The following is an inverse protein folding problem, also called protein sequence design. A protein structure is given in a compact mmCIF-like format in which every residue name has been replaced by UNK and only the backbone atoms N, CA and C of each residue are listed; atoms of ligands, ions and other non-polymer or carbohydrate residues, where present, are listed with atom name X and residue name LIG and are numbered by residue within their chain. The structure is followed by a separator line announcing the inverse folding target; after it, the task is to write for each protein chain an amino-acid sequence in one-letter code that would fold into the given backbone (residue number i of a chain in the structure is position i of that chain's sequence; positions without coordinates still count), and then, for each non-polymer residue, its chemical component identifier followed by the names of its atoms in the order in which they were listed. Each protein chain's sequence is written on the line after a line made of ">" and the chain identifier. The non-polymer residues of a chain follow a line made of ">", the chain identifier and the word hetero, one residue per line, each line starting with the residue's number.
data_IF_536337506546
#
_entry.id   IF_536337506546
#
_cell.length_a   1.000
_cell.length_b   1.000
_cell.length_c   1.000
_cell.angle_alpha   90.00
_cell.angle_beta   90.00
_cell.angle_gamma   90.00
#
_symmetry.space_group_name_H-M   'P 1'
#
loop_
_entity.id
_entity.type
_entity.pdbx_description
1 polymer ?
#
# COMPACT_ATOMS: atom_id res chain seq x y z
N UNK A 1 -7.11 3.16 4.00
CA UNK A 1 -6.58 1.88 3.03
C UNK A 1 -5.02 2.88 2.37
N UNK A 2 -5.77 4.47 1.63
CA UNK A 2 -4.58 4.85 0.94
C UNK A 2 -3.57 5.59 1.77
N UNK A 3 -3.98 6.30 3.11
CA UNK A 3 -2.99 6.42 4.13
C UNK A 3 -2.03 5.48 4.36
N UNK A 4 -2.89 4.07 4.49
CA UNK A 4 -1.98 3.37 5.14
C UNK A 4 -0.90 2.73 4.18
N UNK A 5 -1.31 2.90 2.47
CA UNK A 5 -0.32 2.76 1.50
C UNK A 5 0.85 3.74 1.64
N UNK A 6 0.63 5.49 1.62
CA UNK A 6 1.40 6.20 2.19
C UNK A 6 2.47 5.94 3.13
N UNK A 7 2.01 5.22 4.23
CA UNK A 7 3.17 5.00 5.66
C UNK A 7 3.73 3.74 4.80
N UNK A 8 3.36 2.84 4.51
CA UNK A 8 3.96 2.06 4.35
C UNK A 8 5.04 2.17 2.79
N UNK A 9 4.59 3.17 2.14
CA UNK A 9 5.47 3.61 0.99
C UNK A 9 6.30 4.81 1.22
N UNK A 10 6.72 5.26 2.30
CA UNK A 10 7.06 6.25 2.49
C UNK A 10 6.97 7.29 2.63
N UNK A 11 5.32 8.22 1.65
CA UNK A 11 4.87 9.18 1.44
C UNK A 11 4.16 9.61 2.29
N UNK A 12 3.88 9.69 3.42
CA UNK A 12 3.09 9.90 4.52
C UNK A 12 3.69 11.20 4.75
N UNK A 13 2.95 12.19 4.49
CA UNK A 13 3.13 13.65 4.72
C UNK A 13 2.62 14.14 6.50
N UNK A 14 2.06 13.49 7.23
CA UNK A 14 1.43 13.38 8.87
C UNK A 14 3.09 14.23 9.20
N UNK A 15 2.90 15.68 10.18
CA UNK A 15 3.60 16.10 10.54
C UNK A 15 3.89 16.48 12.22
N UNK A 16 3.08 15.90 12.83
CA UNK A 16 2.21 15.97 13.94
C UNK A 16 3.38 15.16 14.95
N UNK A 17 3.09 13.97 15.28
CA UNK A 17 4.04 13.48 16.92
C UNK A 17 5.51 12.86 16.00
N UNK A 18 5.77 13.76 15.55
CA UNK A 18 7.64 13.34 14.92
C UNK A 18 8.30 12.00 15.35
N UNK A 19 8.30 12.20 17.02
CA UNK A 19 8.57 10.46 17.67
C UNK A 19 8.40 9.69 17.12
N UNK A 20 7.01 9.59 17.50
CA UNK A 20 6.46 8.30 16.89
C UNK A 20 6.56 7.95 15.52
N UNK A 21 5.86 9.30 14.52
CA UNK A 21 6.12 8.67 13.04
C UNK A 21 8.24 8.53 13.04
N UNK A 22 9.01 9.11 13.40
CA UNK A 22 10.38 8.43 13.34
C UNK A 22 10.73 7.18 14.07
N UNK A 23 9.58 6.49 15.14
CA UNK A 23 10.01 5.22 15.52
C UNK A 23 9.30 4.12 14.52
N UNK A 24 8.11 4.97 13.87
CA UNK A 24 7.34 3.93 12.70
C UNK A 24 8.70 3.51 11.26
N UNK A 25 8.46 4.79 10.74
CA UNK A 25 9.29 5.14 9.57
C UNK A 25 10.76 4.38 9.80
N UNK A 26 11.62 3.99 11.30
CA UNK A 26 12.87 3.04 11.52
C UNK A 26 12.61 1.62 11.21
N UNK A 27 11.23 1.65 11.92
CA UNK A 27 10.72 0.03 12.12
C UNK A 27 10.72 -0.36 10.53
N UNK A 28 10.03 0.37 9.76
CA UNK A 28 9.57 0.08 8.65
C UNK A 28 10.69 -0.19 7.40
N UNK A 29 12.04 1.05 7.38
CA UNK A 29 13.06 1.00 6.65
C UNK A 29 13.39 -0.36 7.26
N UNK A 30 13.64 -0.68 8.82
CA UNK A 30 14.84 -1.75 9.10
C UNK A 30 13.82 -3.28 8.47
N UNK A 31 12.39 -3.60 8.25
CA UNK A 31 12.01 -4.24 7.65
C UNK A 31 11.71 -4.66 6.37
N UNK A 32 12.19 -3.40 5.37
CA UNK A 32 12.05 -3.64 4.26
C UNK A 32 14.09 -3.50 3.98
N UNK A 33 14.71 -3.31 4.44
CA UNK A 33 16.38 -4.39 4.36
C UNK A 33 15.89 -5.36 4.80
N UNK A 34 15.34 -6.03 5.72
CA UNK A 34 15.12 -7.58 5.65
C UNK A 34 14.72 -8.10 4.65
N UNK A 35 13.46 -7.76 4.42
CA UNK A 35 13.20 -8.06 3.21
C UNK A 35 13.78 -7.94 1.71
N UNK A 36 14.66 -7.00 1.68
CA UNK A 36 15.61 -6.62 0.36
C UNK A 36 16.80 -7.49 0.52
N UNK A 37 17.24 -7.63 1.56
CA UNK A 37 18.66 -8.82 2.31
C UNK A 37 18.54 -10.33 1.89
N UNK A 38 16.69 -10.57 2.16
CA UNK A 38 16.40 -12.24 1.61
C UNK A 38 15.46 -12.09 -0.02
N UNK A 39 16.12 -11.29 -0.94
CA UNK A 39 15.68 -11.67 -2.00
C UNK A 39 16.86 -12.74 -2.33
N UNK A 40 16.64 -13.31 -3.53
CA UNK A 40 17.35 -14.52 -4.02
C UNK A 40 17.73 -14.25 -4.90
N UNK A 41 17.07 -13.46 -5.80
CA UNK A 41 17.48 -13.34 -7.39
C UNK A 41 18.29 -11.84 -7.34
N UNK A 42 19.49 -12.12 -7.66
CA UNK A 42 20.40 -11.15 -8.70
C UNK A 42 20.06 -9.86 -9.14
N UNK A 43 18.97 -9.98 -10.03
CA UNK A 43 18.74 -9.06 -10.65
C UNK A 43 17.68 -7.76 -9.96
N UNK A 44 16.64 -8.66 -9.43
CA UNK A 44 15.72 -7.90 -7.95
C UNK A 44 16.38 -7.12 -6.92
N UNK A 45 17.33 -7.61 -6.80
CA UNK A 45 18.51 -7.40 -5.90
C UNK A 45 19.37 -5.94 -6.60
N UNK A 46 19.19 -5.75 -7.70
CA UNK A 46 20.64 -4.79 -8.47
C UNK A 46 19.31 -4.06 -8.31
N UNK A 47 18.00 -4.43 -9.21
CA UNK A 47 16.97 -3.36 -9.58
C UNK A 47 16.41 -2.65 -8.19
N UNK A 48 16.06 -3.17 -6.93
CA UNK A 48 15.86 -2.49 -5.57
C UNK A 48 17.40 -2.25 -4.63
N UNK A 49 18.09 -1.90 -4.95
CA UNK A 49 19.04 -1.46 -4.72
C UNK A 49 19.24 -0.33 -3.84
N UNK A 50 18.85 -0.36 -2.41
CA UNK A 50 19.38 1.21 -2.09
C UNK A 50 19.96 1.82 -2.55
N UNK A 51 20.14 3.63 -3.14
CA UNK A 51 21.13 4.56 -3.59
C UNK A 51 20.50 5.61 -3.27
N UNK A 52 21.50 7.04 -3.42
CA UNK A 52 21.37 8.21 -3.47
C UNK A 52 19.81 8.64 -3.40
N UNK A 53 19.54 8.27 -4.61
CA UNK A 53 17.89 8.38 -5.54
C UNK A 53 16.80 7.55 -4.37
N UNK A 54 16.87 6.55 -3.91
CA UNK A 54 16.02 5.45 -3.52
C UNK A 54 16.62 5.33 -1.64
N UNK A 55 17.06 6.28 -0.83
CA UNK A 55 17.81 5.65 0.20
C UNK A 55 16.29 5.35 1.53
N UNK A 56 15.32 5.13 0.89
CA UNK A 56 14.74 4.29 1.64
C UNK A 56 13.92 2.96 0.99
N UNK A 57 14.57 2.55 0.11
CA UNK A 57 13.49 1.35 -0.50
C UNK A 57 12.28 1.62 -1.58
N UNK A 58 11.65 2.66 -1.27
CA UNK A 58 10.76 3.26 -2.35
C UNK A 58 10.33 2.14 -3.42
N UNK A 59 11.11 2.10 -4.55
CA UNK A 59 10.70 0.63 -5.37
C UNK A 59 10.87 -0.46 -4.96
N UNK A 60 11.20 -0.67 -4.00
CA UNK A 60 10.41 -1.71 -3.08
C UNK A 60 9.37 -1.88 -2.45
N UNK A 61 8.97 -0.44 -2.24
CA UNK A 61 8.26 -0.58 -1.14
C UNK A 61 6.73 -0.36 -2.07
N UNK A 62 6.97 0.51 -2.81
CA UNK A 62 5.64 0.74 -4.11
C UNK A 62 5.69 -1.06 -4.56
N UNK A 63 6.66 -1.52 -4.80
CA UNK A 63 6.47 -3.01 -5.35
C UNK A 63 5.56 -3.69 -4.42
N UNK A 64 6.02 -3.88 -3.31
CA UNK A 64 5.49 -4.84 -2.59
C UNK A 64 4.07 -4.22 -1.57
N UNK A 65 3.77 -3.01 -2.00
CA UNK A 65 2.48 -2.37 -1.60
C UNK A 65 1.69 -3.11 -2.91
N UNK A 66 1.78 -3.23 -3.81
CA UNK A 66 0.92 -3.07 -5.58
C UNK A 66 0.82 -4.47 -5.13
N UNK A 67 1.69 -5.56 -4.65
CA UNK A 67 1.96 -7.24 -4.69
C UNK A 67 0.65 -7.41 -3.93
N UNK A 68 0.60 -6.87 -2.51
CA UNK A 68 -0.46 -7.14 -1.40
C UNK A 68 -1.29 -5.61 -1.02
N UNK A 69 -1.74 -5.01 -2.02
CA UNK A 69 -2.99 -4.32 -1.97
C UNK A 69 -4.42 -4.64 -1.42
N UNK A 70 -4.26 -5.89 -2.59
CA UNK A 70 -5.26 -6.71 -2.64
C UNK A 70 -5.95 -7.41 -1.44
N UNK A 71 -4.57 -8.14 -0.93
CA UNK A 71 -4.92 -9.14 0.51
C UNK A 71 -5.09 -7.99 1.92
N UNK A 72 -4.47 -6.66 1.39
CA UNK A 72 -4.69 -5.53 2.65
C UNK A 72 -6.09 -5.32 2.89
N UNK A 73 -7.17 -4.87 1.31
CA UNK A 73 -8.20 -4.43 1.19
C UNK A 73 -8.99 -5.27 1.80
N UNK A 74 -9.26 -6.72 1.61
CA UNK A 74 -9.85 -7.74 2.34
C UNK A 74 -9.83 -7.76 3.64
N UNK A 75 -8.75 -7.36 4.34
CA UNK A 75 -8.48 -7.57 5.30
C UNK A 75 -9.09 -6.22 6.33
N UNK A 76 -8.86 -4.97 5.38
CA UNK A 76 -9.59 -3.85 6.11
C UNK A 76 -11.33 -4.21 6.20
N UNK A 77 -11.37 -4.93 4.97
CA UNK A 77 -13.30 -5.40 4.83
C UNK A 77 -13.66 -6.23 5.19
N UNK A 78 -12.92 -7.15 6.06
CA UNK A 78 -12.92 -8.40 6.11
C UNK A 78 -14.58 -8.28 7.88
N UNK A 79 -14.72 -7.54 8.33
CA UNK A 79 -15.80 -7.08 9.40
C UNK A 79 -16.53 -6.66 8.64
N UNK A 80 -16.85 -5.98 7.64
CA UNK A 80 -17.72 -4.98 7.35
C UNK A 80 -19.21 -5.24 7.00
N UNK A 81 -20.15 -4.83 7.92
CA UNK A 81 -21.56 -5.15 8.07
C UNK A 81 -22.74 -5.45 6.82
N UNK A 82 -21.85 -4.99 5.71
CA UNK A 82 -22.73 -4.59 4.47
C UNK A 82 -22.45 -3.25 4.20
N UNK A 83 -22.43 -2.74 2.90
CA UNK A 83 -21.82 -1.95 2.21
C UNK A 83 -21.62 -2.23 0.59
N UNK A 84 -21.61 -0.93 0.12
CA UNK A 84 -21.11 -0.94 -1.10
C UNK A 84 -20.21 0.59 -1.07
N UNK A 85 -18.64 -0.08 -2.28
CA UNK A 85 -18.12 1.17 -2.24
C UNK A 85 -19.02 2.16 -3.41
N UNK A 86 -19.06 3.79 -3.29
CA UNK A 86 -19.68 4.59 -3.57
C UNK A 86 -19.32 4.46 -5.24
N UNK A 87 -18.69 4.27 -5.59
CA UNK A 87 -18.04 3.85 -7.39
C UNK A 87 -18.74 3.08 -7.57
N UNK A 88 -19.29 2.58 -8.96
CA UNK A 88 -18.96 1.51 -9.50
C UNK A 88 -17.68 1.17 -10.17
N UNK A 89 -17.24 -0.16 -10.12
CA UNK A 89 -16.18 -0.06 -9.94
C UNK A 89 -15.53 -1.52 -10.88
N UNK A 90 -16.49 -2.38 -9.82
CA UNK A 90 -16.57 -3.84 -10.28
C UNK A 90 -17.05 -4.04 -12.40
N UNK A 91 -16.47 -5.05 -12.32
CA UNK A 91 -16.99 -5.47 -14.16
C UNK A 91 -16.18 -4.17 -14.96
N UNK A 92 -15.75 -3.63 -15.10
CA UNK A 92 -14.76 -2.66 -15.65
C UNK A 92 -15.95 -1.42 -15.68
N UNK A 93 -16.03 -1.32 -14.50
CA UNK A 93 -17.23 -0.05 -13.60
C UNK A 93 -18.61 -0.30 -13.89
N UNK A 94 -19.37 -1.37 -14.71
CA UNK A 94 -20.79 -1.65 -14.63
C UNK A 94 -21.20 -1.77 -13.48
N UNK A 95 -20.68 -2.46 -12.46
CA UNK A 95 -21.13 -3.12 -11.05
C UNK A 95 -20.75 -2.20 -9.97
N UNK A 96 -21.49 -2.34 -8.82
CA UNK A 96 -21.20 -1.75 -7.53
C UNK A 96 -20.59 -2.92 -7.13
N UNK A 97 -19.59 -3.17 -5.70
CA UNK A 97 -19.17 -3.48 -4.73
C UNK A 97 -20.07 -4.48 -4.60
N UNK A 98 -19.91 -5.82 -3.93
CA UNK A 98 -21.12 -6.40 -3.08
C UNK A 98 -21.13 -6.31 -1.66
N UNK A 99 -21.24 -6.50 -0.67
CA UNK A 99 -21.80 -6.62 1.02
C UNK A 99 -20.33 -6.49 1.86
N UNK A 100 -19.29 -6.31 1.06
CA UNK A 100 -17.49 -5.81 1.81
C UNK A 100 -16.96 -4.86 1.27
N UNK A 101 -17.62 -3.88 0.59
CA UNK A 101 -17.08 -3.12 -0.11
C UNK A 101 -15.90 -3.35 -1.13
N UNK A 102 -16.49 -5.01 -1.81
CA UNK A 102 -15.57 -5.38 -2.16
C UNK A 102 -16.32 -6.19 -3.94
N UNK A 103 -15.75 -6.31 -4.61
CA UNK A 103 -15.82 -7.21 -6.07
C UNK A 103 -15.31 -8.73 -5.92
N UNK A 104 -16.17 -9.71 -6.33
CA UNK A 104 -16.14 -10.85 -5.98
C UNK A 104 -14.87 -11.40 -6.35
N UNK A 105 -14.23 -10.68 -7.38
CA UNK A 105 -12.68 -11.28 -7.69
C UNK A 105 -12.03 -10.60 -6.69
N UNK A 106 -11.99 -10.14 -5.91
CA UNK A 106 -11.24 -9.66 -4.44
C UNK A 106 -10.61 -8.46 -5.00
N UNK A 107 -10.98 -7.69 -5.98
CA UNK A 107 -10.04 -6.31 -7.04
C UNK A 107 -10.50 -5.18 -5.89
N UNK A 108 -9.37 -4.48 -5.58
CA UNK A 108 -9.38 -2.97 -4.68
C UNK A 108 -10.66 -2.17 -5.31
N UNK A 109 -11.61 -1.64 -5.32
CA UNK A 109 -12.09 -1.06 -6.16
C UNK A 109 -12.04 0.48 -5.94
N UNK A 110 -10.89 0.59 -5.34
CA UNK A 110 -10.60 2.20 -5.09
C UNK A 110 -9.07 2.30 -5.78
N UNK A 111 -8.17 3.56 -6.33
CA UNK A 111 -7.15 3.74 -6.54
C UNK A 111 -6.62 5.22 -5.88
N UNK A 112 -7.41 5.64 -4.37
CA UNK A 112 -7.10 6.52 -4.42
C UNK A 112 -5.60 6.27 -3.72
N UNK A 113 -4.91 4.95 -3.67
CA UNK A 113 -3.67 4.88 -2.95
C UNK A 113 -2.88 5.31 -4.30
N UNK A 114 -2.82 5.84 -5.39
CA UNK A 114 -2.60 5.98 -6.19
C UNK A 114 -2.69 7.93 -6.32
N UNK A 115 -3.49 8.18 -5.68
CA UNK A 115 -3.82 10.00 -5.61
C UNK A 115 -2.83 10.62 -4.96
N UNK A 116 -1.97 11.80 -5.16
CA UNK A 116 -0.95 12.10 -3.99
C UNK A 116 -2.06 12.37 -2.62
N UNK A 117 -1.16 12.33 -1.50
CA UNK A 117 -2.19 12.28 -0.57
C UNK A 117 -2.84 13.76 -0.11
N UNK A 118 -2.60 15.07 -0.57
CA UNK A 118 -2.33 16.41 -0.37
C UNK A 118 -4.53 16.44 -1.40
N UNK A 119 -4.20 15.49 -2.32
CA UNK A 119 -5.57 15.71 -3.11
C UNK A 119 -6.86 14.66 -2.42
N UNK A 120 -6.48 14.05 -1.95
CA UNK A 120 -7.39 12.90 -1.28
C UNK A 120 -8.03 13.58 -0.76
#
# INVERSE_FOLDING_TARGET
>A
FADIGDIVRGKDLYLGNKKEKEKLENNLKRIFQQIYDKLENKEAQKYYKKDDKDPNYYKLRNAWWEANRQEIWKAITCGHPGGTYFRKTCSKGNTNTSEKCRCLIGDVPTYFDYVPQYLR
#
